data_IF_581897966645
#
_entry.id   IF_581897966645
#
_cell.length_a   1.000
_cell.length_b   1.000
_cell.length_c   1.000
_cell.angle_alpha   90.00
_cell.angle_beta   90.00
_cell.angle_gamma   90.00
#
_symmetry.space_group_name_H-M   'P 1'
#
loop_
_entity.id
_entity.type
_entity.pdbx_description
1 polymer ?
#
# COMPACT_ATOMS: atom_id res chain seq x y z
N UNK A 1 2.87 -19.88 15.22
CA UNK A 1 3.23 -21.36 15.10
C UNK A 1 2.67 -21.56 14.16
N UNK A 2 3.51 -21.80 12.54
CA UNK A 2 2.95 -22.40 11.93
C UNK A 2 1.99 -23.94 11.78
N UNK A 3 0.55 -23.53 11.89
CA UNK A 3 -0.06 -25.35 12.03
C UNK A 3 -0.20 -25.69 10.91
N UNK A 4 0.62 -27.02 11.52
CA UNK A 4 0.69 -27.80 9.82
C UNK A 4 -0.61 -28.63 9.90
N UNK A 5 -1.47 -28.21 8.53
CA UNK A 5 -2.73 -28.69 8.61
C UNK A 5 -2.15 -29.19 7.09
N UNK A 6 -2.60 -30.71 7.00
CA UNK A 6 -2.48 -31.92 5.97
C UNK A 6 -3.97 -31.71 5.38
N UNK A 7 -4.17 -31.31 4.25
CA UNK A 7 -5.28 -31.41 3.45
C UNK A 7 -5.82 -30.03 2.74
N UNK A 8 -6.07 -30.55 1.71
CA UNK A 8 -6.96 -30.10 0.34
C UNK A 8 -6.31 -28.32 -0.36
N UNK A 9 -6.38 -27.76 -1.28
CA UNK A 9 -5.80 -27.29 -2.31
C UNK A 9 -6.58 -26.06 -2.17
N UNK A 10 -6.28 -25.21 -1.32
CA UNK A 10 -7.13 -23.99 -0.88
C UNK A 10 -6.22 -22.62 -0.89
N UNK A 11 -5.72 -22.20 -2.12
CA UNK A 11 -4.99 -20.68 -1.52
C UNK A 11 -5.92 -20.08 -0.56
N UNK A 12 -5.31 -20.10 0.31
CA UNK A 12 -5.71 -19.22 1.42
C UNK A 12 -5.77 -17.87 1.59
N UNK A 13 -7.00 -16.74 0.57
CA UNK A 13 -6.52 -15.51 0.79
C UNK A 13 -6.84 -14.80 2.05
N UNK A 14 -5.21 -14.42 2.26
CA UNK A 14 -5.72 -13.45 3.21
C UNK A 14 -5.99 -12.14 2.82
N UNK A 15 -6.88 -11.14 3.16
CA UNK A 15 -6.91 -10.08 2.69
C UNK A 15 -5.88 -8.91 3.21
N UNK A 16 -5.71 -7.95 2.48
CA UNK A 16 -4.41 -7.34 2.43
C UNK A 16 -4.10 -7.33 4.25
N UNK A 17 -3.30 -7.82 4.92
CA UNK A 17 -3.66 -7.72 6.44
C UNK A 17 -3.43 -6.23 6.70
N UNK A 18 -4.09 -6.05 7.43
CA UNK A 18 -4.81 -5.37 8.31
C UNK A 18 -2.99 -5.68 9.35
N UNK A 19 -1.88 -4.47 8.86
CA UNK A 19 -0.70 -4.71 9.25
C UNK A 19 -1.01 -3.80 10.02
N UNK A 20 -1.33 -4.06 11.43
CA UNK A 20 -1.04 -3.16 12.49
C UNK A 20 0.42 -2.42 12.95
N UNK A 21 1.53 -3.20 12.57
CA UNK A 21 2.74 -3.07 12.57
C UNK A 21 3.60 -3.30 11.27
N UNK A 22 4.36 -2.91 10.03
CA UNK A 22 5.51 -3.55 9.43
C UNK A 22 6.38 -4.60 10.19
N UNK A 23 6.05 -5.25 11.01
CA UNK A 23 6.90 -6.27 11.68
C UNK A 23 7.38 -6.76 10.81
N UNK A 24 8.76 -6.57 10.49
CA UNK A 24 9.80 -7.02 9.79
C UNK A 24 9.91 -8.42 9.98
N UNK A 25 9.44 -8.58 11.88
CA UNK A 25 8.99 -10.26 11.71
C UNK A 25 8.13 -11.24 11.50
N UNK A 26 7.13 -10.44 11.34
CA UNK A 26 5.56 -10.97 10.72
C UNK A 26 5.70 -11.11 9.31
N UNK A 27 6.52 -9.98 8.30
CA UNK A 27 6.74 -10.23 6.98
C UNK A 27 7.71 -11.14 6.97
N UNK A 28 8.71 -11.35 7.69
CA UNK A 28 9.86 -12.53 7.24
C UNK A 28 9.33 -14.02 8.24
N UNK A 29 8.21 -13.97 8.73
CA UNK A 29 7.50 -15.20 9.37
C UNK A 29 6.52 -15.84 8.60
N UNK A 30 5.59 -15.18 7.91
CA UNK A 30 5.01 -15.34 6.48
C UNK A 30 5.67 -15.79 5.40
N UNK A 31 6.25 -14.85 5.16
CA UNK A 31 8.14 -15.67 3.61
C UNK A 31 8.54 -16.65 3.99
N UNK A 32 8.88 -16.97 5.29
CA UNK A 32 9.46 -18.34 5.38
C UNK A 32 8.31 -19.19 5.46
N UNK A 33 7.49 -19.27 6.12
CA UNK A 33 6.21 -20.78 5.86
C UNK A 33 5.71 -20.59 5.10
N UNK A 34 5.78 -19.05 4.14
CA UNK A 34 4.86 -19.78 2.39
C UNK A 34 6.16 -20.29 1.83
N UNK A 35 7.39 -20.14 2.00
CA UNK A 35 8.36 -20.74 1.29
C UNK A 35 8.65 -22.18 1.75
N UNK A 36 8.54 -22.86 2.81
CA UNK A 36 8.54 -23.91 3.69
C UNK A 36 7.22 -24.69 3.21
N UNK A 37 6.18 -24.59 2.72
CA UNK A 37 4.99 -25.18 2.62
C UNK A 37 4.85 -25.34 0.86
N UNK A 38 5.74 -24.52 0.29
CA UNK A 38 5.88 -24.36 -1.62
C UNK A 38 4.57 -23.53 -1.96
N UNK A 39 4.17 -22.35 -0.68
CA UNK A 39 3.15 -21.53 -1.50
C UNK A 39 3.63 -20.08 -1.39
N UNK A 40 2.75 -19.15 -2.28
CA UNK A 40 2.78 -18.00 -2.51
C UNK A 40 1.91 -17.14 -1.66
N UNK A 41 2.55 -16.11 -1.42
CA UNK A 41 0.92 -14.98 -0.99
C UNK A 41 1.19 -13.74 -1.87
N UNK A 42 -0.06 -13.72 -2.31
CA UNK A 42 -0.41 -12.85 -3.49
C UNK A 42 -1.09 -11.42 -2.63
N UNK A 43 -0.11 -10.32 -2.95
CA UNK A 43 -0.44 -8.70 -2.02
C UNK A 43 -1.40 -8.29 -3.41
N UNK A 44 -2.13 -8.16 -3.40
CA UNK A 44 -3.66 -6.83 -4.47
C UNK A 44 -3.26 -5.79 -3.85
N UNK A 45 -2.92 -4.80 -5.33
CA UNK A 45 -2.20 -3.51 -4.96
C UNK A 45 -3.63 -2.66 -4.38
N UNK A 46 -4.82 -3.16 -4.48
CA UNK A 46 -5.78 -2.42 -3.55
C UNK A 46 -6.38 -0.79 -4.14
N UNK A 47 -6.24 0.04 -4.08
CA UNK A 47 -6.85 1.57 -4.57
C UNK A 47 -5.79 1.83 -5.54
N UNK A 48 -4.38 1.28 -5.16
CA UNK A 48 -3.34 1.83 -6.29
C UNK A 48 -2.70 0.31 -8.05
N UNK A 49 -1.87 0.74 -8.24
CA UNK A 49 -1.41 -0.18 -8.87
C UNK A 49 -0.02 -0.21 -9.13
N UNK A 50 0.15 -0.84 -10.17
CA UNK A 50 1.91 -0.48 -11.22
C UNK A 50 3.03 -0.79 -10.14
N UNK A 51 2.28 -1.97 -9.31
CA UNK A 51 3.63 -3.12 -8.49
C UNK A 51 4.66 -3.83 -9.31
N UNK A 52 4.37 -4.06 -10.87
CA UNK A 52 4.89 -4.25 -11.53
C UNK A 52 6.04 -3.17 -11.65
N UNK A 53 5.84 -1.91 -12.17
CA UNK A 53 6.75 -0.96 -12.58
C UNK A 53 7.79 -1.01 -11.68
N UNK A 54 7.16 -0.45 -10.20
CA UNK A 54 7.74 0.05 -8.80
C UNK A 54 8.70 -1.13 -8.74
N UNK A 55 8.72 -2.53 -8.67
CA UNK A 55 9.32 -3.62 -8.90
C UNK A 55 10.60 -3.26 -9.43
N UNK A 56 10.24 -3.48 -10.72
CA UNK A 56 10.60 -3.58 -12.07
C UNK A 56 12.22 -2.37 -11.62
N UNK A 57 11.87 -1.21 -11.30
CA UNK A 57 12.51 0.13 -10.94
C UNK A 57 13.50 -0.41 -9.81
N UNK A 58 13.02 -0.87 -8.35
CA UNK A 58 13.70 -1.54 -7.64
C UNK A 58 14.64 -2.54 -7.59
N UNK A 59 14.38 -3.18 -9.08
CA UNK A 59 15.47 -4.51 -9.15
C UNK A 59 16.68 -3.74 -9.89
N UNK A 60 16.27 -2.63 -10.55
CA UNK A 60 17.38 -2.13 -11.17
C UNK A 60 18.58 -1.06 -10.49
N UNK A 61 17.83 -0.92 -9.35
CA UNK A 61 18.76 0.18 -8.65
C UNK A 61 18.29 0.29 -7.33
N UNK A 62 19.22 1.18 -6.32
CA UNK A 62 18.34 1.81 -5.47
C UNK A 62 17.45 3.12 -5.83
N UNK A 63 16.31 2.86 -5.63
CA UNK A 63 15.11 3.97 -5.80
C UNK A 63 15.04 4.54 -5.07
N UNK A 64 15.06 5.83 -5.40
CA UNK A 64 13.70 6.78 -4.75
C UNK A 64 12.71 7.24 -5.13
N UNK A 65 11.95 6.75 -3.71
CA UNK A 65 10.37 6.91 -3.96
C UNK A 65 9.65 7.42 -2.73
N UNK A 66 8.87 8.42 -3.58
CA UNK A 66 7.87 9.08 -2.79
C UNK A 66 6.40 8.22 -2.82
N UNK A 67 5.97 8.70 -1.87
CA UNK A 67 4.28 8.47 -1.89
C UNK A 67 3.59 9.61 -1.07
N UNK A 68 2.32 10.08 -2.16
CA UNK A 68 1.99 11.24 -1.83
C UNK A 68 0.71 11.13 -1.79
N UNK A 69 0.15 11.15 -0.94
CA UNK A 69 -1.43 11.11 -0.41
C UNK A 69 -2.55 12.26 -0.32
N UNK A 70 -3.34 12.46 -0.72
CA UNK A 70 -5.04 13.27 -0.65
C UNK A 70 -5.75 12.90 -0.13
N UNK A 71 -6.42 13.29 1.13
CA UNK A 71 -7.77 12.54 1.26
C UNK A 71 -8.90 13.93 2.05
N UNK A 72 -10.33 13.47 2.04
CA UNK A 72 -10.73 14.92 2.57
C UNK A 72 -10.49 14.85 4.05
N UNK A 73 -10.73 15.64 4.92
CA UNK A 73 -10.57 16.08 6.17
C UNK A 73 -11.35 14.90 7.00
N UNK A 74 -12.83 14.92 6.74
CA UNK A 74 -13.58 13.51 6.99
C UNK A 74 -13.07 12.40 7.31
N UNK A 75 -12.01 11.46 6.31
CA UNK A 75 -11.34 10.59 6.41
C UNK A 75 -10.35 10.74 7.63
N UNK A 76 -9.81 11.77 7.96
CA UNK A 76 -8.58 11.94 8.67
C UNK A 76 -9.47 11.69 10.46
N UNK A 77 -10.52 11.91 10.25
CA UNK A 77 -11.51 12.11 11.29
C UNK A 77 -11.03 10.28 12.64
N UNK A 78 -10.70 10.61 14.09
CA UNK A 78 -10.00 9.60 14.72
C UNK A 78 -9.20 8.74 14.63
N UNK A 79 -8.14 10.00 13.85
CA UNK A 79 -7.01 9.49 13.64
C UNK A 79 -5.55 10.74 14.76
N UNK A 80 -4.70 10.52 14.94
CA UNK A 80 -3.54 11.74 15.52
C UNK A 80 -3.53 13.00 14.74
N UNK A 81 -3.89 12.51 13.42
CA UNK A 81 -3.46 13.71 12.38
C UNK A 81 -4.59 15.02 12.13
N UNK A 82 -6.11 14.32 12.89
CA UNK A 82 -7.27 15.03 12.96
C UNK A 82 -6.92 16.66 13.90
N UNK A 83 -7.25 17.28 13.11
CA UNK A 83 -7.80 18.69 13.92
C UNK A 83 -8.93 19.24 13.86
N UNK A 84 -9.86 19.90 14.19
CA UNK A 84 -11.21 20.30 13.84
C UNK A 84 -10.75 21.32 12.86
N UNK A 85 -10.02 22.20 12.71
CA UNK A 85 -9.37 23.78 11.94
C UNK A 85 -9.51 23.19 10.58
N UNK A 86 -9.63 21.56 10.01
CA UNK A 86 -9.62 20.78 8.82
C UNK A 86 -11.06 20.53 8.40
N UNK A 87 -11.59 20.73 8.92
CA UNK A 87 -13.19 20.78 8.60
C UNK A 87 -13.05 22.09 8.20
N UNK A 88 -12.50 23.85 8.32
CA UNK A 88 -13.02 24.65 8.02
C UNK A 88 -12.48 25.26 7.23
N UNK A 89 -10.72 24.28 7.18
CA UNK A 89 -9.53 25.05 5.74
C UNK A 89 -10.19 25.14 4.71
N UNK A 90 -9.26 26.06 3.85
CA UNK A 90 -10.09 26.39 2.94
C UNK A 90 -9.12 26.15 1.87
N UNK A 91 -7.52 25.94 1.87
CA UNK A 91 -7.00 25.39 1.08
C UNK A 91 -6.41 23.69 1.53
N UNK A 92 -5.40 23.32 0.85
CA UNK A 92 -4.36 22.04 1.00
C UNK A 92 -3.90 22.02 2.49
N UNK A 93 -3.62 21.42 2.78
CA UNK A 93 -2.70 21.49 4.05
C UNK A 93 -2.30 19.69 4.35
N UNK A 94 -0.74 19.81 4.02
CA UNK A 94 -0.13 19.05 4.60
C UNK A 94 -0.38 18.32 6.16
N UNK A 95 -0.39 17.22 6.31
CA UNK A 95 -0.76 16.78 8.11
C UNK A 95 -0.01 15.77 8.49
N UNK A 96 0.89 15.31 7.68
CA UNK A 96 2.16 14.48 7.25
C UNK A 96 3.59 14.47 6.74
N UNK A 97 4.38 14.53 7.07
CA UNK A 97 5.68 14.07 6.55
C UNK A 97 6.48 13.62 7.27
N UNK A 98 7.03 12.25 6.42
CA UNK A 98 8.37 11.60 7.00
C UNK A 98 7.92 9.81 6.25
N UNK A 99 8.54 9.08 6.96
CA UNK A 99 8.69 7.57 6.37
C UNK A 99 7.51 7.15 6.12
N UNK A 100 7.28 6.22 5.12
CA UNK A 100 5.88 5.17 5.08
C UNK A 100 5.79 4.52 6.48
N UNK A 101 6.74 4.12 6.73
CA UNK A 101 6.87 3.34 8.74
C UNK A 101 6.74 4.44 9.23
N UNK A 102 6.91 5.18 9.69
CA UNK A 102 6.32 6.42 10.42
C UNK A 102 4.97 7.13 10.35
N UNK A 103 4.31 7.04 9.14
CA UNK A 103 3.31 6.59 8.51
C UNK A 103 2.69 5.50 8.90
N UNK A 104 2.88 4.49 8.99
CA UNK A 104 1.99 3.51 9.54
C UNK A 104 1.79 3.21 10.71
N UNK A 105 2.88 3.49 11.52
CA UNK A 105 3.14 3.44 13.37
C UNK A 105 1.70 4.42 13.53
N UNK A 106 1.74 5.59 13.02
CA UNK A 106 0.30 6.79 13.53
C UNK A 106 -0.92 6.52 12.98
N UNK A 107 -0.68 6.03 11.45
CA UNK A 107 -2.84 5.75 11.10
C UNK A 107 -2.40 4.01 10.65
N UNK A 108 -2.41 2.77 11.60
CA UNK A 108 -1.98 1.51 11.24
C UNK A 108 -3.14 0.85 10.60
N UNK A 109 -4.44 1.62 10.22
CA UNK A 109 -5.71 1.42 9.66
C UNK A 109 -6.14 2.13 8.40
N UNK A 110 -5.38 3.11 8.03
CA UNK A 110 -5.25 3.86 7.20
C UNK A 110 -4.37 4.71 6.12
N UNK A 111 -3.55 3.36 5.83
CA UNK A 111 -2.21 3.67 4.80
C UNK A 111 -1.88 2.40 4.17
N UNK A 112 -2.79 1.27 4.34
CA UNK A 112 -2.62 -0.02 3.45
C UNK A 112 -2.17 0.07 2.14
N UNK A 113 -2.32 1.08 1.45
CA UNK A 113 -2.02 1.22 -0.08
C UNK A 113 0.11 1.51 0.38
N UNK A 114 0.16 2.48 1.25
CA UNK A 114 1.30 2.93 1.20
C UNK A 114 2.17 1.50 1.71
N UNK A 115 2.01 0.69 2.63
CA UNK A 115 2.29 -0.71 2.89
C UNK A 115 2.39 -1.24 1.58
N UNK A 116 1.73 -1.46 0.83
CA UNK A 116 1.71 -2.83 -0.07
C UNK A 116 2.61 -1.34 -1.46
N UNK A 117 2.82 -0.21 -1.46
CA UNK A 117 3.38 0.37 -2.03
C UNK A 117 5.38 0.32 -1.72
N UNK A 118 5.02 0.62 -0.49
CA UNK A 118 6.80 0.28 -0.02
C UNK A 118 7.44 -1.17 -0.20
N UNK A 119 6.23 -1.93 0.33
CA UNK A 119 7.12 -3.28 -0.36
C UNK A 119 6.84 -3.89 -1.31
N UNK A 120 6.29 -3.35 -2.51
CA UNK A 120 7.08 -3.17 -3.83
C UNK A 120 8.22 -2.07 -4.42
N UNK A 121 8.33 -1.87 -3.76
CA UNK A 121 9.25 -0.63 -4.12
C UNK A 121 10.79 -0.40 -3.06
N UNK A 122 11.07 0.33 -2.21
CA UNK A 122 12.39 0.73 -1.87
C UNK A 122 12.09 0.18 0.22
N UNK A 123 11.06 -0.48 0.21
CA UNK A 123 10.83 -0.41 1.76
C UNK A 123 10.33 0.72 2.47
N UNK A 124 9.12 0.43 3.34
CA UNK A 124 8.67 1.09 4.27
C UNK A 124 9.47 2.65 4.60
N UNK A 125 10.82 2.35 5.69
CA UNK A 125 12.10 2.82 6.02
C UNK A 125 12.60 4.12 4.66
N UNK A 126 12.20 3.74 3.32
CA UNK A 126 13.08 4.88 2.36
C UNK A 126 11.97 5.32 1.45
N UNK A 127 10.74 4.75 1.61
CA UNK A 127 9.72 5.40 1.02
C UNK A 127 9.67 6.87 2.18
N UNK A 128 9.97 8.26 1.15
CA UNK A 128 9.36 9.60 1.98
C UNK A 128 7.60 9.76 1.07
N UNK A 129 6.84 9.98 2.39
CA UNK A 129 5.54 9.58 2.39
C UNK A 129 4.85 11.45 2.99
N UNK A 130 3.64 11.71 2.49
CA UNK A 130 3.24 12.75 2.53
C UNK A 130 1.69 12.59 2.54
N UNK A 131 0.78 13.09 3.75
CA UNK A 131 -0.66 13.09 3.89
C UNK A 131 -0.89 14.71 3.17
N UNK A 132 -2.04 14.71 2.84
CA UNK A 132 -2.57 16.48 2.82
C UNK A 132 -4.20 15.94 3.21
N UNK A 133 -4.52 16.90 3.79
CA UNK A 133 -6.00 16.70 4.08
C UNK A 133 -6.49 18.48 2.73
N UNK A 134 -7.30 17.84 2.02
CA UNK A 134 -7.90 19.16 0.90
C UNK A 134 -9.24 19.19 1.12
N UNK A 135 -9.44 20.44 1.36
CA UNK A 135 -11.10 20.73 1.87
C UNK A 135 -12.17 19.93 0.59
N UNK A 136 -13.16 19.84 0.60
CA UNK A 136 -14.41 19.18 -0.07
C UNK A 136 -13.88 17.77 -0.47
N UNK A 137 -12.74 17.32 -0.27
CA UNK A 137 -12.68 16.19 -1.35
C UNK A 137 -12.80 15.01 -0.89
N UNK A 138 -13.87 14.47 -1.93
CA UNK A 138 -13.99 12.64 -1.75
C UNK A 138 -13.25 11.76 -2.59
N UNK A 139 -12.92 10.73 -1.67
CA UNK A 139 -12.09 9.79 -2.04
C UNK A 139 -10.69 10.26 -1.79
N UNK A 140 -9.83 9.23 -2.64
CA UNK A 140 -8.45 9.28 -1.96
C UNK A 140 -7.59 9.85 -3.30
N UNK A 141 -6.87 10.46 -3.48
CA UNK A 141 -5.63 10.61 -4.84
C UNK A 141 -4.27 10.04 -4.32
N UNK A 142 -4.13 9.65 -4.45
CA UNK A 142 -2.31 8.77 -4.78
C UNK A 142 -1.52 8.70 -5.79
N UNK A 143 -0.39 9.54 -5.64
CA UNK A 143 0.35 9.47 -6.14
C UNK A 143 1.61 8.96 -6.10
N UNK A 144 2.61 8.23 -6.85
CA UNK A 144 3.91 7.65 -6.04
C UNK A 144 4.47 8.19 -7.04
N UNK A 145 6.02 8.38 -6.76
CA UNK A 145 6.94 8.31 -8.04
C UNK A 145 8.02 7.16 -7.56
N UNK A 146 9.00 6.65 -8.45
CA UNK A 146 9.74 5.63 -8.48
C UNK A 146 11.20 6.24 -9.14
N UNK A 147 12.01 6.77 -8.68
CA UNK A 147 13.33 7.04 -9.69
C UNK A 147 14.39 6.44 -9.49
N UNK A 148 15.33 6.32 -10.30
CA UNK A 148 16.90 5.52 -10.54
C UNK A 148 17.34 6.43 -11.72
N UNK A 149 18.46 7.20 -11.95
CA UNK A 149 19.07 7.65 -12.64
C UNK A 149 18.98 7.18 -14.18
N UNK A 150 17.87 7.66 -14.78
CA UNK A 150 17.54 7.19 -16.34
C UNK A 150 16.57 6.72 -16.51
N UNK A 151 15.84 6.46 -15.14
CA UNK A 151 14.69 5.92 -15.24
C UNK A 151 13.51 6.16 -13.83
N UNK A 152 12.37 6.87 -14.61
CA UNK A 152 11.26 7.43 -13.73
C UNK A 152 9.71 7.13 -14.15
N UNK A 153 9.21 6.80 -12.83
CA UNK A 153 7.85 6.34 -13.02
C UNK A 153 6.99 6.63 -12.23
N UNK A 154 5.79 7.20 -12.57
CA UNK A 154 4.63 8.18 -11.90
C UNK A 154 3.73 7.18 -12.03
N UNK A 155 3.04 6.83 -11.03
CA UNK A 155 1.50 6.34 -10.59
C UNK A 155 0.34 7.75 -10.02
N UNK A 156 -0.12 8.28 -10.32
CA UNK A 156 -1.15 8.98 -10.10
C UNK A 156 -2.71 8.38 -10.71
N UNK A 157 -3.19 8.10 -9.27
CA UNK A 157 -4.76 7.28 -9.40
C UNK A 157 -5.28 7.92 -8.30
N UNK A 158 -6.71 8.48 -8.49
CA UNK A 158 -7.91 9.03 -7.72
C UNK A 158 -8.71 7.97 -7.90
N UNK A 159 -9.26 7.71 -6.56
CA UNK A 159 -10.83 7.23 -6.79
C UNK A 159 -11.92 7.44 -5.19
N UNK A 160 -12.83 7.74 -6.06
CA UNK A 160 -13.88 8.34 -5.09
C UNK A 160 -14.53 6.71 -4.79
N UNK A 161 -14.09 5.73 -5.04
CA UNK A 161 -15.18 4.67 -4.39
C UNK A 161 -13.90 3.50 -3.93
N UNK A 162 -14.18 2.92 -2.55
CA UNK A 162 -13.59 1.93 -2.45
C UNK A 162 -13.54 0.48 -3.08
N UNK A 163 -14.75 0.43 -4.27
CA UNK A 163 -14.83 -0.63 -5.28
C UNK A 163 -13.27 -1.26 -6.06
N UNK A 164 -12.33 -0.39 -6.23
CA UNK A 164 -11.33 -0.29 -7.11
C UNK A 164 -10.43 -1.69 -5.57
N UNK A 165 -10.25 -1.53 -4.49
CA UNK A 165 -9.73 -2.27 -4.11
C UNK A 165 -10.06 -3.40 -4.02
N UNK A 166 -11.30 -3.78 -4.37
CA UNK A 166 -12.19 -4.95 -3.96
C UNK A 166 -11.87 -5.83 -5.73
N UNK A 167 -11.72 -4.81 -6.54
CA UNK A 167 -11.87 -5.32 -7.83
C UNK A 167 -10.36 -5.86 -8.11
N UNK A 168 -9.31 -5.36 -7.50
CA UNK A 168 -7.81 -5.97 -7.62
C UNK A 168 -7.68 -6.81 -6.73
N UNK A 169 -8.91 -7.20 -5.70
CA UNK A 169 -8.24 -9.04 -5.38
C UNK A 169 -9.07 -9.79 -6.83
N UNK A 170 -9.89 -9.28 -7.25
CA UNK A 170 -10.76 -10.01 -8.57
C UNK A 170 -9.50 -9.90 -9.64
N UNK A 171 -8.68 -9.23 -9.67
CA UNK A 171 -7.73 -9.50 -10.65
C UNK A 171 -6.64 -10.63 -10.26
N UNK A 172 -6.14 -10.33 -9.05
CA UNK A 172 -5.42 -11.39 -8.55
C UNK A 172 -5.88 -12.66 -8.74
N UNK A 173 -7.06 -13.09 -8.46
CA UNK A 173 -7.75 -14.24 -8.43
C UNK A 173 -7.70 -14.83 -9.72
N UNK A 174 -8.19 -13.58 -10.61
CA UNK A 174 -7.90 -14.22 -12.04
C UNK A 174 -6.40 -14.25 -12.95
N UNK A 175 -5.42 -13.67 -12.48
CA UNK A 175 -4.24 -14.23 -12.82
C UNK A 175 -3.82 -15.36 -12.64
N UNK A 176 -4.73 -16.02 -11.43
CA UNK A 176 -4.17 -17.33 -10.50
C UNK A 176 -4.60 -18.49 -11.28
N UNK A 177 -6.02 -18.08 -12.51
CA UNK A 177 -6.46 -19.37 -13.19
C UNK A 177 -6.23 -18.88 -14.72
N UNK A 178 -5.82 -17.57 -15.11
CA UNK A 178 -5.70 -17.15 -16.82
C UNK A 178 -4.71 -17.88 -17.13
N UNK A 179 -4.43 -18.24 -18.52
CA UNK A 179 -3.37 -18.73 -19.30
C UNK A 179 -2.59 -17.65 -19.23
N UNK A 180 -3.09 -16.43 -19.58
CA UNK A 180 -1.85 -15.12 -19.46
C UNK A 180 -2.21 -14.59 -18.45
N UNK A 181 -1.18 -13.52 -18.01
CA UNK A 181 -0.76 -13.03 -16.63
C UNK A 181 -0.45 -11.74 -16.74
N UNK A 182 -1.07 -10.84 -15.59
CA UNK A 182 0.02 -9.50 -15.97
C UNK A 182 0.33 -9.00 -14.92
#
# INVERSE_FOLDING_TARGET
ACASHKGTNHGSYLPAPQISHPDETFYREISECAKENGRKIHIASGAIGGFDVLRTISLMGQAQTSFRTKKGPKSLSGTPLFEESLMTDREEKQVFHGSAKEAISILPTKVNVAIAASLASSGPENVDMSIFSVPEMVGDDHKITAQIPGVKAELDIYSSTSAIAGWSVVAVLRNLVSPIVF
#
